data_IF_353672658886
#
_entry.id   IF_353672658886
#
_cell.length_a   1.000
_cell.length_b   1.000
_cell.length_c   1.000
_cell.angle_alpha   90.00
_cell.angle_beta   90.00
_cell.angle_gamma   90.00
#
_symmetry.space_group_name_H-M   'P 1'
#
loop_
_entity.id
_entity.type
_entity.pdbx_description
1 polymer ?
#
# COMPACT_ATOMS: atom_id res chain seq x y z
N UNK A 1 4.27 -2.21 27.58
CA UNK A 1 3.17 -1.69 28.63
C UNK A 1 1.93 -2.74 27.17
N UNK A 2 1.98 -2.20 25.71
CA UNK A 2 1.31 -2.85 24.56
C UNK A 2 0.77 -3.95 24.90
N UNK A 3 2.40 -5.08 25.08
CA UNK A 3 2.09 -6.54 24.81
C UNK A 3 1.36 -6.98 26.12
N UNK A 4 1.46 -6.38 27.22
CA UNK A 4 0.21 -6.84 28.47
C UNK A 4 -1.26 -6.49 27.40
N UNK A 5 -1.50 -5.85 27.32
CA UNK A 5 -3.20 -5.49 26.84
C UNK A 5 -3.31 -6.94 25.83
N UNK A 6 -2.45 -6.67 24.43
CA UNK A 6 -2.96 -8.06 23.16
C UNK A 6 -2.97 -9.48 24.28
N UNK A 7 -2.16 -9.59 25.54
CA UNK A 7 -1.84 -10.79 25.88
C UNK A 7 -2.76 -11.17 26.83
N UNK A 8 -3.46 -9.88 27.28
CA UNK A 8 -4.88 -10.40 28.11
C UNK A 8 -6.12 -10.40 27.10
N UNK A 9 -6.31 -9.46 25.69
CA UNK A 9 -7.48 -9.82 24.64
C UNK A 9 -7.11 -11.28 24.52
N UNK A 10 -6.03 -11.41 24.26
CA UNK A 10 -6.32 -12.93 23.68
C UNK A 10 -6.29 -14.03 24.40
N UNK A 11 -7.27 -15.13 24.74
CA UNK A 11 -6.72 -16.06 25.84
C UNK A 11 -5.66 -17.08 25.54
N UNK A 12 -4.66 -16.74 25.54
CA UNK A 12 -3.63 -17.65 25.35
C UNK A 12 -3.59 -18.78 25.64
N UNK A 13 -4.35 -19.59 26.69
CA UNK A 13 -4.65 -20.45 26.74
C UNK A 13 -5.59 -21.40 25.63
N UNK A 14 -6.61 -20.32 25.30
CA UNK A 14 -7.11 -20.75 24.23
C UNK A 14 -6.26 -21.65 22.89
N UNK A 15 -5.40 -20.57 22.76
CA UNK A 15 -4.94 -20.49 21.57
C UNK A 15 -3.88 -21.47 21.76
N UNK A 16 -2.80 -21.77 23.15
CA UNK A 16 -2.07 -23.19 23.36
C UNK A 16 -2.80 -24.30 22.80
N UNK A 17 -4.11 -24.37 23.36
CA UNK A 17 -4.74 -25.33 23.08
C UNK A 17 -4.85 -25.86 21.64
N UNK A 18 -4.91 -24.90 21.05
CA UNK A 18 -5.43 -24.69 19.70
C UNK A 18 -3.84 -24.99 18.76
N UNK A 19 -3.01 -24.64 19.13
CA UNK A 19 -1.88 -25.07 18.99
C UNK A 19 -1.20 -26.60 19.29
N UNK A 20 -1.60 -27.16 20.64
CA UNK A 20 -1.42 -28.09 21.11
C UNK A 20 -2.01 -29.50 20.35
N UNK A 21 -3.36 -29.13 19.34
CA UNK A 21 -3.71 -30.41 19.04
C UNK A 21 -4.12 -30.29 17.36
N UNK A 22 -2.93 -29.43 16.46
CA UNK A 22 -3.06 -28.87 15.56
C UNK A 22 -1.90 -29.36 15.00
N UNK A 23 -0.63 -30.09 15.31
CA UNK A 23 0.38 -30.37 14.59
C UNK A 23 0.58 -31.63 14.11
N UNK A 24 -0.54 -32.06 13.79
CA UNK A 24 -0.84 -32.56 12.35
C UNK A 24 -1.91 -32.61 11.63
N UNK A 25 -2.01 -32.17 10.49
CA UNK A 25 -3.00 -32.09 9.45
C UNK A 25 -5.14 -31.37 9.95
N UNK A 26 -4.75 -30.32 8.85
CA UNK A 26 -5.95 -29.91 8.57
C UNK A 26 -6.43 -28.63 9.45
N UNK A 27 -6.36 -27.30 8.97
CA UNK A 27 -7.31 -26.64 9.88
C UNK A 27 -8.24 -26.80 9.62
N UNK A 28 -9.49 -27.14 10.79
CA UNK A 28 -10.80 -27.05 10.79
C UNK A 28 -11.68 -25.91 10.78
N UNK A 29 -11.96 -25.28 9.09
CA UNK A 29 -12.92 -24.20 8.60
C UNK A 29 -14.66 -24.38 9.60
N UNK A 30 -14.74 -25.55 9.50
CA UNK A 30 -16.18 -25.63 10.44
C UNK A 30 -16.17 -25.36 11.94
N UNK A 31 -14.86 -25.49 12.86
CA UNK A 31 -14.85 -24.84 14.11
C UNK A 31 -14.45 -23.63 14.34
N UNK A 32 -13.73 -23.32 13.40
CA UNK A 32 -12.94 -21.51 13.10
C UNK A 32 -14.66 -20.80 13.35
N UNK A 33 -14.94 -21.54 12.10
CA UNK A 33 -16.51 -20.86 11.67
C UNK A 33 -17.23 -20.53 12.63
N UNK A 34 -17.73 -21.58 13.64
CA UNK A 34 -18.40 -21.37 14.79
C UNK A 34 -18.10 -20.20 15.87
N UNK A 35 -17.11 -19.85 16.18
CA UNK A 35 -16.63 -18.68 16.98
C UNK A 35 -17.62 -17.37 16.47
N UNK A 36 -18.31 -16.97 16.88
CA UNK A 36 -19.41 -15.79 17.03
C UNK A 36 -18.50 -14.61 17.12
N UNK A 37 -17.87 -13.97 16.29
CA UNK A 37 -16.77 -12.86 16.38
C UNK A 37 -16.97 -11.92 17.05
N UNK A 38 -18.10 -11.06 17.05
CA UNK A 38 -18.17 -9.65 17.07
C UNK A 38 -18.72 -9.56 18.83
N UNK A 39 -19.75 -10.47 19.04
CA UNK A 39 -20.51 -10.16 20.26
C UNK A 39 -19.58 -10.26 21.71
N UNK A 40 -19.14 -11.47 21.62
CA UNK A 40 -18.35 -11.94 22.88
C UNK A 40 -16.88 -10.82 22.98
N UNK A 41 -16.07 -10.55 22.21
CA UNK A 41 -15.36 -10.14 22.22
C UNK A 41 -15.73 -8.85 22.60
N UNK A 42 -16.23 -7.58 22.17
CA UNK A 42 -16.25 -6.68 22.64
C UNK A 42 -17.60 -6.70 24.43
N UNK A 43 -17.75 -7.57 24.93
CA UNK A 43 -18.32 -7.79 26.06
C UNK A 43 -17.34 -8.25 26.72
N UNK A 44 -16.03 -9.12 26.36
CA UNK A 44 -14.92 -9.16 27.02
C UNK A 44 -13.84 -8.23 27.20
N UNK A 45 -14.24 -7.21 26.02
CA UNK A 45 -13.47 -5.89 26.10
C UNK A 45 -13.65 -4.73 26.91
N UNK A 46 -14.24 -4.95 27.67
CA UNK A 46 -15.38 -3.74 28.31
C UNK A 46 -14.85 -2.98 29.80
N UNK A 47 -13.66 -3.73 30.17
CA UNK A 47 -13.10 -3.13 30.95
C UNK A 47 -11.55 -3.16 30.67
N UNK A 48 -11.20 -2.95 29.76
CA UNK A 48 -9.56 -2.73 28.77
C UNK A 48 -10.24 -1.34 28.12
N UNK A 49 -9.20 -0.24 28.49
CA UNK A 49 -9.28 0.90 27.64
C UNK A 49 -8.62 0.61 26.52
N UNK A 50 -9.05 0.07 25.83
CA UNK A 50 -8.37 -0.18 24.24
C UNK A 50 -8.31 1.38 23.60
N UNK A 51 -7.34 1.83 23.15
CA UNK A 51 -7.71 3.10 22.38
C UNK A 51 -8.14 3.04 20.51
N UNK A 52 -9.98 2.80 20.86
CA UNK A 52 -10.71 2.53 20.08
C UNK A 52 -10.66 4.08 19.13
N UNK A 53 -9.81 4.40 17.77
CA UNK A 53 -10.24 5.76 16.98
C UNK A 53 -12.05 5.65 16.56
N UNK A 54 -12.93 6.68 16.16
CA UNK A 54 -13.93 6.84 15.58
C UNK A 54 -14.05 6.19 14.79
N UNK A 55 -14.84 5.42 13.92
CA UNK A 55 -15.21 5.14 12.51
C UNK A 55 -14.95 6.50 11.54
N UNK A 56 -15.83 7.55 12.13
CA UNK A 56 -15.83 8.70 11.56
C UNK A 56 -14.35 9.15 11.33
N UNK A 57 -13.12 9.14 11.80
CA UNK A 57 -12.54 9.71 11.90
C UNK A 57 -11.52 8.90 11.07
N UNK A 58 -11.46 7.67 10.86
CA UNK A 58 -10.74 6.59 10.25
C UNK A 58 -10.18 7.68 8.74
N UNK A 59 -9.00 7.82 8.59
CA UNK A 59 -8.55 8.04 6.85
C UNK A 59 -8.57 6.69 6.15
N UNK A 60 -8.54 6.99 5.49
CA UNK A 60 -8.95 5.03 4.22
C UNK A 60 -7.38 5.52 3.37
N UNK A 61 -6.83 4.73 2.96
CA UNK A 61 -5.86 4.44 1.73
C UNK A 61 -6.34 3.30 0.90
N UNK A 62 -5.31 2.59 -0.25
CA UNK A 62 -5.20 1.52 -0.90
C UNK A 62 -5.65 0.81 -0.13
N UNK A 63 -4.71 0.63 1.08
CA UNK A 63 -4.10 -0.44 1.56
C UNK A 63 -5.43 -0.79 2.86
N UNK A 64 -6.19 0.07 3.36
CA UNK A 64 -6.93 0.58 3.92
C UNK A 64 -8.68 -0.29 3.13
N UNK A 65 -8.69 -0.05 2.18
CA UNK A 65 -9.81 -0.36 1.38
C UNK A 65 -9.55 -2.10 1.53
N UNK A 66 -7.95 -2.78 1.02
CA UNK A 66 -7.91 -3.48 0.48
C UNK A 66 -7.76 -4.80 1.79
N UNK A 67 -7.40 -4.41 2.87
CA UNK A 67 -7.96 -4.91 4.28
C UNK A 67 -9.52 -5.01 4.65
N UNK A 68 -9.95 -4.41 4.40
CA UNK A 68 -11.75 -4.29 4.49
C UNK A 68 -11.91 -5.51 3.61
N UNK A 69 -11.79 -5.18 2.33
CA UNK A 69 -12.16 -6.38 1.24
C UNK A 69 -11.86 -7.38 1.35
N UNK A 70 -10.70 -7.86 2.39
CA UNK A 70 -9.64 -8.87 2.56
C UNK A 70 -10.71 -9.46 3.89
N UNK A 71 -10.67 -8.94 4.67
CA UNK A 71 -11.23 -9.39 6.29
C UNK A 71 -11.55 -8.17 7.00
N UNK A 72 -12.74 -7.51 6.99
CA UNK A 72 -13.32 -6.73 7.68
C UNK A 72 -12.78 -6.32 9.04
N UNK A 73 -13.26 -7.88 9.83
CA UNK A 73 -12.75 -7.94 10.89
C UNK A 73 -11.04 -7.73 11.21
N UNK A 74 -10.52 -7.82 10.51
CA UNK A 74 -9.06 -7.25 10.09
C UNK A 74 -8.31 -5.67 9.71
N UNK A 75 -9.35 -5.08 9.21
CA UNK A 75 -9.32 -3.38 9.11
C UNK A 75 -9.63 -2.93 10.50
N UNK A 76 -10.56 -3.84 11.49
CA UNK A 76 -11.11 -3.34 12.66
C UNK A 76 -10.09 -3.42 13.35
N UNK A 77 -9.09 -4.65 13.52
CA UNK A 77 -8.16 -4.97 14.24
C UNK A 77 -7.30 -3.19 14.03
N UNK A 78 -6.86 -3.33 13.15
CA UNK A 78 -5.36 -2.54 12.54
C UNK A 78 -6.31 -0.84 12.47
N UNK A 79 -6.82 -0.55 12.06
CA UNK A 79 -7.93 0.73 11.94
C UNK A 79 -8.75 1.28 13.10
N UNK A 80 -9.63 0.66 13.81
CA UNK A 80 -10.55 0.72 14.69
C UNK A 80 -9.88 1.19 15.85
N UNK A 81 -8.95 -0.20 16.48
CA UNK A 81 -8.35 -1.00 17.58
C UNK A 81 -6.86 -0.19 17.30
N UNK A 82 -6.18 0.40 16.35
CA UNK A 82 -5.30 0.72 16.38
C UNK A 82 -4.09 -0.45 16.72
N UNK A 83 -4.49 -1.52 16.43
CA UNK A 83 -3.58 -2.81 16.78
C UNK A 83 -2.53 -2.94 15.31
N UNK A 84 -1.33 -2.75 16.03
CA UNK A 84 -0.33 -2.85 14.51
C UNK A 84 0.71 -4.21 14.95
N UNK A 85 0.46 -4.78 13.91
CA UNK A 85 1.95 -6.43 14.13
C UNK A 85 3.39 -5.61 14.43
N UNK A 86 3.68 -6.44 15.62
CA UNK A 86 4.97 -5.42 15.95
C UNK A 86 6.15 -6.18 15.24
N UNK A 87 5.73 -7.72 14.19
CA UNK A 87 7.19 -7.66 13.27
C UNK A 87 7.47 -6.42 12.45
N UNK A 88 8.74 -6.32 12.13
CA UNK A 88 9.53 -5.72 11.07
C UNK A 88 9.52 -6.42 9.68
N UNK A 89 9.08 -5.77 8.69
CA UNK A 89 8.69 -6.60 7.88
C UNK A 89 10.26 -5.73 6.41
N UNK A 90 11.12 -6.59 6.40
CA UNK A 90 12.25 -6.15 5.87
C UNK A 90 11.80 -5.96 4.51
N UNK A 91 10.96 -6.79 3.53
CA UNK A 91 10.40 -6.71 2.15
C UNK A 91 9.76 -5.51 1.86
N UNK A 92 9.12 -5.17 3.23
CA UNK A 92 8.30 -3.68 2.80
C UNK A 92 9.40 -2.49 3.05
N UNK A 93 10.05 -2.61 3.32
CA UNK A 93 11.22 -1.18 3.84
C UNK A 93 11.99 -1.33 2.35
N UNK A 94 12.41 -2.83 1.71
CA UNK A 94 12.97 -2.59 0.31
C UNK A 94 12.29 -1.83 -0.48
N UNK A 95 10.81 -1.84 -0.75
CA UNK A 95 9.88 -0.84 -1.95
C UNK A 95 10.17 0.04 -1.18
N UNK A 96 9.86 0.31 -0.21
CA UNK A 96 10.09 2.02 0.52
C UNK A 96 11.45 2.84 -0.05
N UNK A 97 12.24 1.85 0.38
CA UNK A 97 13.84 2.39 0.28
C UNK A 97 14.20 2.56 -1.52
N UNK A 98 13.70 1.78 -2.48
CA UNK A 98 13.76 2.55 -3.88
C UNK A 98 12.51 3.22 -4.30
N UNK A 99 11.11 3.34 -3.36
CA UNK A 99 10.33 4.43 -4.14
C UNK A 99 11.29 5.89 -3.73
N UNK A 100 12.00 6.23 -2.08
CA UNK A 100 12.59 7.01 -1.91
C UNK A 100 13.40 7.71 -2.96
N UNK A 101 14.55 6.82 -3.12
CA UNK A 101 15.48 6.76 -3.92
C UNK A 101 14.86 7.54 -5.43
N UNK A 102 13.94 6.37 -6.13
CA UNK A 102 13.73 7.28 -7.22
C UNK A 102 12.97 8.97 -7.17
N UNK A 103 12.23 9.00 -5.83
CA UNK A 103 11.16 10.19 -5.92
C UNK A 103 12.33 11.53 -5.95
N UNK A 104 13.15 11.61 -4.77
CA UNK A 104 13.89 12.05 -5.13
C UNK A 104 15.14 12.10 -6.31
N UNK A 105 15.72 11.34 -6.96
CA UNK A 105 16.19 11.48 -7.92
C UNK A 105 15.30 11.98 -9.21
N UNK A 106 14.09 11.88 -9.62
CA UNK A 106 13.34 12.31 -9.69
C UNK A 106 12.74 13.61 -9.71
N UNK A 107 12.53 14.34 -9.00
CA UNK A 107 11.85 15.39 -7.83
C UNK A 107 11.72 16.31 -9.34
N UNK A 108 10.84 17.31 -9.70
CA UNK A 108 10.94 18.05 -10.42
C UNK A 108 10.95 19.44 -9.84
N UNK A 109 11.25 19.60 -8.49
CA UNK A 109 10.51 20.82 -7.91
C UNK A 109 11.92 21.75 -7.91
N UNK A 110 11.86 22.99 -7.95
CA UNK A 110 12.66 24.00 -7.62
C UNK A 110 13.77 23.83 -6.64
N UNK A 111 15.10 23.31 -6.67
CA UNK A 111 15.93 22.84 -5.69
C UNK A 111 16.06 21.37 -5.84
N UNK A 112 14.91 20.81 -6.24
CA UNK A 112 15.25 18.84 -6.60
C UNK A 112 16.52 18.71 -7.84
N UNK A 113 16.56 17.25 -7.73
CA UNK A 113 17.65 16.61 -8.83
C UNK A 113 17.40 16.80 -10.06
N UNK A 114 15.81 16.90 -10.41
CA UNK A 114 15.38 16.97 -12.10
C UNK A 114 15.86 15.90 -13.07
N UNK A 115 15.40 14.89 -12.44
CA UNK A 115 15.40 13.63 -13.14
C UNK A 115 17.17 12.81 -13.39
N UNK A 116 17.50 12.18 -12.63
CA UNK A 116 19.22 12.16 -12.33
C UNK A 116 18.94 10.44 -13.21
N UNK A 117 19.71 10.48 -14.42
CA UNK A 117 19.93 9.49 -15.06
C UNK A 117 21.29 8.38 -15.07
N UNK A 118 22.10 9.12 -14.58
CA UNK A 118 23.66 8.04 -14.06
C UNK A 118 23.05 7.02 -12.83
N UNK A 119 23.06 5.89 -13.09
CA UNK A 119 23.31 4.56 -11.94
C UNK A 119 24.03 4.94 -10.85
N UNK A 120 25.37 5.61 -11.53
CA UNK A 120 26.36 5.86 -9.97
C UNK A 120 25.44 6.98 -9.06
N UNK A 121 25.27 7.91 -9.62
CA UNK A 121 24.34 8.73 -8.60
C UNK A 121 23.04 8.86 -8.30
N UNK A 122 22.15 7.56 -9.11
CA UNK A 122 21.14 7.00 -8.12
C UNK A 122 21.35 5.84 -7.21
N UNK A 123 22.53 5.20 -7.17
CA UNK A 123 22.85 4.74 -5.93
C UNK A 123 23.83 5.21 -4.89
N UNK A 124 24.34 6.41 -5.03
CA UNK A 124 24.46 7.48 -4.46
C UNK A 124 23.49 7.87 -2.84
N UNK A 125 22.53 8.36 -4.22
CA UNK A 125 20.88 8.70 -3.62
C UNK A 125 20.40 7.77 -2.81
N UNK A 126 20.22 6.45 -3.22
CA UNK A 126 19.62 5.76 -2.30
C UNK A 126 20.51 5.50 -1.18
N UNK A 127 22.13 5.01 -1.16
CA UNK A 127 22.81 5.05 0.14
C UNK A 127 22.58 6.08 1.00
N UNK A 128 22.41 7.18 0.60
CA UNK A 128 21.39 8.32 1.56
C UNK A 128 20.46 8.24 2.01
N UNK A 129 19.75 7.58 1.18
CA UNK A 129 17.94 7.23 1.82
C UNK A 129 18.13 6.11 2.59
N UNK A 130 19.25 4.96 2.54
CA UNK A 130 19.35 3.56 3.46
C UNK A 130 19.02 3.74 4.82
N UNK A 131 18.03 3.46 5.13
CA UNK A 131 17.67 3.14 6.83
C UNK A 131 18.41 2.19 7.43
N UNK A 132 19.24 2.41 7.74
CA UNK A 132 19.72 0.67 8.72
C UNK A 132 19.07 0.18 9.74
N UNK A 133 18.27 1.11 10.79
CA UNK A 133 17.98 1.10 11.60
C UNK A 133 16.58 -0.27 11.47
N UNK A 134 16.00 -0.21 10.17
CA UNK A 134 15.35 -1.37 9.38
C UNK A 134 15.57 -3.17 9.68
N UNK A 135 17.40 -3.09 10.13
CA UNK A 135 17.56 -4.26 9.43
C UNK A 135 18.66 -4.24 11.25
N UNK A 136 18.72 -3.61 12.18
CA UNK A 136 18.68 -3.44 13.43
C UNK A 136 19.00 -4.92 14.30
N UNK A 137 17.46 -5.91 14.08
CA UNK A 137 17.70 -7.16 14.54
C UNK A 137 17.51 -8.15 13.21
N UNK A 138 18.22 -8.10 12.24
CA UNK A 138 18.33 -8.89 11.56
C UNK A 138 19.72 -9.54 11.20
N UNK A 139 20.39 -10.36 10.47
CA UNK A 139 22.20 -10.72 9.90
C UNK A 139 22.48 -9.36 9.12
N UNK A 140 23.64 -8.94 9.53
CA UNK A 140 23.84 -7.98 8.13
C UNK A 140 24.11 -8.43 6.76
N UNK A 141 23.92 -10.05 6.63
CA UNK A 141 24.04 -10.60 5.48
C UNK A 141 22.44 -10.23 4.81
N UNK A 142 21.77 -9.99 5.08
CA UNK A 142 20.32 -9.94 5.23
C UNK A 142 20.39 -8.37 4.35
N UNK A 143 20.37 -7.74 5.20
CA UNK A 143 21.21 -5.63 4.89
C UNK A 143 21.93 -5.66 3.57
N UNK A 144 22.56 -6.54 3.06
CA UNK A 144 23.55 -6.29 2.55
C UNK A 144 23.23 -6.58 0.85
N UNK A 145 22.11 -7.95 1.12
CA UNK A 145 21.53 -8.47 0.34
C UNK A 145 20.45 -7.88 -0.67
N UNK A 146 19.85 -7.53 0.58
CA UNK A 146 18.69 -6.35 0.09
C UNK A 146 19.10 -4.98 -0.69
N UNK A 147 19.96 -4.35 -0.33
CA UNK A 147 20.37 -3.41 -0.63
C UNK A 147 21.25 -3.48 -2.51
N UNK A 148 21.79 -4.72 -2.38
CA UNK A 148 22.25 -5.36 -3.56
C UNK A 148 21.40 -5.53 -4.50
N UNK A 149 20.05 -5.85 -3.84
CA UNK A 149 18.60 -5.84 -4.75
C UNK A 149 18.26 -5.00 -5.33
N UNK A 150 18.25 -3.79 -4.66
CA UNK A 150 17.48 -2.76 -5.30
C UNK A 150 19.07 -1.60 -5.66
N UNK A 151 20.22 -2.18 -5.65
CA UNK A 151 20.72 -1.45 -6.40
C UNK A 151 20.89 -2.43 -7.91
N UNK A 152 20.65 -3.44 -8.12
CA UNK A 152 19.88 -4.08 -9.61
C UNK A 152 18.90 -3.34 -10.16
N UNK A 153 17.90 -3.32 -9.35
CA UNK A 153 16.46 -2.58 -9.36
C UNK A 153 16.64 -1.17 -10.20
N UNK A 154 17.86 -0.36 -9.51
CA UNK A 154 17.65 0.93 -10.16
C UNK A 154 18.59 0.90 -11.74
N UNK A 155 19.32 -0.32 -11.66
CA UNK A 155 19.94 0.03 -13.39
C UNK A 155 19.08 -0.63 -13.94
N UNK A 156 17.24 -0.76 -13.94
CA UNK A 156 16.57 -1.19 -14.52
C UNK A 156 15.74 0.07 -15.05
N UNK A 157 15.62 0.58 -13.75
CA UNK A 157 14.67 1.81 -13.83
C UNK A 157 15.46 2.96 -14.48
N UNK A 158 16.67 3.07 -14.60
CA UNK A 158 18.40 3.85 -15.16
C UNK A 158 18.14 3.58 -16.82
N UNK A 159 17.77 2.19 -17.32
CA UNK A 159 17.77 2.42 -18.60
C UNK A 159 16.41 2.50 -19.28
N UNK A 160 15.26 2.34 -18.37
CA UNK A 160 13.76 3.04 -18.61
C UNK A 160 13.51 4.43 -19.14
N UNK A 161 14.22 5.36 -17.67
CA UNK A 161 14.31 6.46 -17.57
C UNK A 161 14.90 7.09 -18.70
N UNK A 162 15.92 6.66 -19.51
CA UNK A 162 16.93 7.31 -20.60
C UNK A 162 16.46 7.22 -21.99
N UNK A 163 15.11 6.08 -22.14
CA UNK A 163 14.45 6.08 -22.92
C UNK A 163 12.94 6.87 -22.78
N UNK A 164 13.14 7.31 -21.79
CA UNK A 164 11.26 7.84 -21.71
C UNK A 164 11.47 9.49 -22.05
N UNK A 165 10.54 9.89 -23.07
CA UNK A 165 10.86 11.32 -23.27
C UNK A 165 9.61 12.03 -22.75
N UNK A 166 9.08 11.50 -21.57
CA UNK A 166 8.02 11.94 -20.81
C UNK A 166 8.72 12.95 -20.06
N UNK A 167 8.03 14.31 -19.52
CA UNK A 167 8.11 15.08 -18.52
C UNK A 167 8.23 15.04 -16.89
N UNK A 168 8.77 14.42 -16.28
CA UNK A 168 8.41 14.31 -14.68
C UNK A 168 7.76 15.44 -14.22
N UNK A 169 6.18 15.97 -14.12
CA UNK A 169 5.73 17.03 -13.31
C UNK A 169 5.90 16.49 -11.72
N UNK A 170 5.28 15.50 -10.94
CA UNK A 170 5.77 15.24 -9.94
C UNK A 170 5.91 13.52 -9.40
N UNK A 171 6.86 13.60 -7.94
CA UNK A 171 6.84 12.23 -7.39
C UNK A 171 6.31 12.60 -6.20
N UNK A 172 6.28 11.16 -5.48
CA UNK A 172 5.60 11.08 -4.26
C UNK A 172 4.36 12.07 -3.86
N UNK A 173 3.58 12.19 -5.08
CA UNK A 173 2.20 13.37 -4.63
C UNK A 173 1.50 13.01 -4.28
N UNK A 174 1.39 13.63 -2.86
CA UNK A 174 -0.24 13.21 -1.85
C UNK A 174 -1.44 13.68 -2.80
N UNK A 175 -2.20 13.07 -2.49
CA UNK A 175 -3.71 13.48 -2.86
C UNK A 175 -4.56 13.49 -1.79
N UNK A 176 -5.95 13.98 -1.78
CA UNK A 176 -6.70 13.95 -0.98
C UNK A 176 -8.01 14.06 -1.90
N UNK A 177 -8.99 13.05 -1.23
CA UNK A 177 -10.63 13.39 -1.73
C UNK A 177 -11.29 12.84 -0.73
N UNK A 178 -12.89 12.67 -0.91
CA UNK A 178 -13.60 11.62 -0.21
C UNK A 178 -14.21 11.01 -0.76
N UNK A 179 -14.25 10.11 -0.35
CA UNK A 179 -14.70 9.11 -1.09
C UNK A 179 -16.25 8.23 0.13
N UNK A 180 -18.03 8.73 -0.25
CA UNK A 180 -18.54 8.00 0.63
C UNK A 180 -18.74 8.97 1.84
N UNK A 181 -18.04 10.24 1.90
CA UNK A 181 -17.94 10.95 3.07
C UNK A 181 -16.56 10.87 3.87
N UNK A 182 -16.09 9.79 3.60
CA UNK A 182 -14.45 9.66 4.50
C UNK A 182 -13.89 9.79 3.78
N UNK A 183 -12.01 10.76 4.41
CA UNK A 183 -11.35 11.24 3.80
C UNK A 183 -10.37 10.13 3.11
N UNK A 184 -9.72 9.98 2.28
CA UNK A 184 -9.24 9.00 1.43
C UNK A 184 -7.90 9.74 1.00
N UNK A 185 -6.80 9.22 1.52
CA UNK A 185 -5.33 9.80 0.96
C UNK A 185 -4.63 8.56 0.24
N UNK A 186 -3.41 9.19 -0.53
CA UNK A 186 -2.68 7.97 -1.08
C UNK A 186 -1.66 9.06 -2.00
N UNK A 187 -0.34 8.85 -2.32
CA UNK A 187 0.74 9.07 -3.38
C UNK A 187 0.64 8.53 -4.38
N UNK A 188 0.72 9.52 -5.67
CA UNK A 188 1.25 8.81 -6.50
C UNK A 188 2.55 9.00 -7.20
N UNK A 189 2.92 7.66 -7.29
CA UNK A 189 4.91 7.59 -7.28
C UNK A 189 5.20 8.53 -8.18
N UNK A 190 4.53 8.61 -9.52
CA UNK A 190 4.92 9.57 -10.41
C UNK A 190 4.24 9.91 -11.98
N UNK A 191 4.40 11.02 -11.61
CA UNK A 191 3.20 12.12 -12.55
C UNK A 191 4.24 12.57 -13.77
N UNK A 192 3.46 11.58 -15.31
CA UNK A 192 4.43 12.39 -16.20
C UNK A 192 3.37 13.35 -17.58
N UNK A 193 4.21 14.23 -18.08
CA UNK A 193 3.34 14.68 -19.23
C UNK A 193 4.15 14.41 -20.36
N UNK A 194 3.10 13.91 -21.15
CA UNK A 194 3.50 13.18 -22.73
C UNK A 194 4.29 14.64 -23.59
N UNK A 195 5.04 14.47 -24.35
CA UNK A 195 5.20 15.92 -25.66
C UNK A 195 3.93 16.52 -26.37
N UNK A 196 2.63 15.56 -26.22
CA UNK A 196 1.40 16.05 -26.58
C UNK A 196 0.80 16.70 -25.44
N UNK A 197 1.48 16.86 -24.34
CA UNK A 197 0.62 17.15 -23.15
C UNK A 197 -0.28 16.40 -22.31
N UNK A 198 -0.33 15.13 -22.87
CA UNK A 198 -1.19 13.93 -22.15
C UNK A 198 -0.89 13.45 -20.78
N UNK A 199 -1.28 13.28 -19.66
CA UNK A 199 -0.67 12.99 -18.28
C UNK A 199 -0.49 11.17 -18.31
N UNK A 200 0.45 10.96 -17.85
CA UNK A 200 0.65 9.20 -17.45
C UNK A 200 0.70 9.23 -15.64
N UNK A 201 -0.02 8.15 -15.07
CA UNK A 201 0.43 7.93 -13.96
C UNK A 201 1.14 6.95 -13.73
N UNK A 202 2.15 6.50 -13.34
CA UNK A 202 3.10 5.75 -12.52
C UNK A 202 3.14 4.92 -11.79
N UNK A 203 3.10 4.02 -11.34
CA UNK A 203 3.31 3.05 -10.16
C UNK A 203 4.23 2.54 -9.72
N UNK A 204 4.79 2.02 -9.18
CA UNK A 204 6.43 1.19 -9.04
C UNK A 204 6.22 0.15 -8.36
N UNK A 205 6.32 -1.08 -9.07
CA UNK A 205 6.08 -2.75 -8.05
C UNK A 205 8.03 -3.29 -8.09
N UNK A 206 7.99 -3.28 -6.87
CA UNK A 206 9.79 -3.67 -6.18
C UNK A 206 9.50 -5.25 -6.20
N UNK A 207 8.33 -6.05 -5.94
CA UNK A 207 8.08 -6.90 -5.69
C UNK A 207 7.63 -8.02 -6.73
N UNK A 208 7.48 -9.58 -6.70
CA UNK A 208 7.50 -10.39 -8.01
C UNK A 208 5.97 -10.43 -7.90
N UNK A 209 5.68 -10.47 -9.65
CA UNK A 209 4.03 -11.11 -8.96
C UNK A 209 3.84 -12.23 -9.02
N UNK A 210 2.82 -12.11 -8.19
CA UNK A 210 2.47 -13.91 -8.50
C UNK A 210 1.03 -14.14 -9.51
N UNK A 211 0.56 -13.34 -9.63
CA UNK A 211 -0.42 -13.21 -10.62
C UNK A 211 -0.22 -12.00 -12.04
N UNK A 212 -0.68 -12.17 -13.39
CA UNK A 212 -0.89 -11.34 -14.39
C UNK A 212 -1.47 -10.34 -13.95
N UNK A 213 -0.88 -9.13 -13.34
CA UNK A 213 -1.66 -7.85 -13.07
C UNK A 213 -3.22 -7.20 -13.91
N UNK A 214 -4.25 -6.68 -13.54
CA UNK A 214 -5.13 -6.25 -14.44
C UNK A 214 -4.92 -4.86 -14.18
N UNK A 215 -4.16 -4.29 -14.77
CA UNK A 215 -4.38 -2.54 -14.62
C UNK A 215 -5.69 -1.85 -14.15
N UNK A 216 -6.25 -2.20 -15.52
CA UNK A 216 -7.68 -1.93 -15.20
C UNK A 216 -8.91 -2.15 -14.14
N UNK A 217 -8.47 -3.28 -13.21
CA UNK A 217 -9.48 -3.37 -11.85
C UNK A 217 -8.27 -3.18 -10.65
N UNK A 218 -7.15 -2.52 -11.36
CA UNK A 218 -6.63 -1.98 -9.94
C UNK A 218 -6.85 -0.71 -9.35
N UNK A 219 -6.87 -1.30 -7.78
CA UNK A 219 -7.50 -0.27 -7.35
C UNK A 219 -6.77 1.29 -7.07
N UNK A 220 -5.19 1.16 -6.86
CA UNK A 220 -4.47 2.42 -6.58
C UNK A 220 -4.23 3.19 -7.91
N UNK A 221 -4.10 2.53 -9.24
CA UNK A 221 -4.18 3.32 -10.41
C UNK A 221 -5.35 3.87 -10.75
N UNK A 222 -6.73 2.97 -10.00
CA UNK A 222 -8.09 3.86 -10.25
C UNK A 222 -8.12 5.05 -9.45
N UNK A 223 -7.32 5.11 -8.30
CA UNK A 223 -7.43 6.24 -7.28
C UNK A 223 -6.72 7.14 -7.45
N UNK A 224 -5.57 7.09 -8.22
CA UNK A 224 -4.76 7.83 -9.12
C UNK A 224 -5.38 8.57 -9.93
N UNK A 225 -6.37 7.97 -11.24
CA UNK A 225 -6.86 8.97 -11.93
C UNK A 225 -8.22 9.42 -11.31
N UNK A 226 -8.87 8.92 -10.72
CA UNK A 226 -9.78 9.96 -9.84
C UNK A 226 -9.44 11.06 -9.10
N UNK A 227 -7.75 11.27 -8.31
CA UNK A 227 -7.24 12.41 -8.08
C UNK A 227 -7.19 13.35 -8.94
N UNK A 228 -6.43 12.48 -9.98
CA UNK A 228 -5.95 13.43 -11.09
C UNK A 228 -7.03 14.01 -11.66
N UNK A 229 -8.41 13.63 -11.97
CA UNK A 229 -9.73 14.61 -12.44
C UNK A 229 -10.27 15.26 -11.33
N UNK A 230 -10.00 14.85 -10.14
CA UNK A 230 -9.90 16.28 -8.62
C UNK A 230 -9.08 17.36 -8.94
N UNK A 231 -8.13 17.02 -9.61
CA UNK A 231 -7.20 17.95 -9.97
C UNK A 231 -5.91 18.03 -8.55
N UNK A 232 -4.86 17.93 -9.01
CA UNK A 232 -3.33 17.61 -8.28
C UNK A 232 -2.98 19.18 -8.03
N UNK A 233 -2.27 19.39 -6.93
CA UNK A 233 -1.24 20.85 -6.70
C UNK A 233 0.07 19.92 -5.65
N UNK A 234 0.84 19.94 -5.65
CA UNK A 234 2.27 19.89 -5.17
C UNK A 234 1.86 20.75 -3.64
N UNK A 235 3.03 20.21 -2.55
CA UNK A 235 2.88 20.43 -1.49
C UNK A 235 3.06 22.13 -1.00
N UNK A 236 3.22 22.76 -2.06
CA UNK A 236 3.71 23.98 -2.15
C UNK A 236 1.78 25.07 -2.79
N UNK A 237 1.29 24.15 -3.09
CA UNK A 237 0.05 24.39 -4.24
C UNK A 237 0.31 25.07 -5.33
N UNK A 238 1.00 25.03 -5.72
CA UNK A 238 0.66 24.73 -7.39
C UNK A 238 0.17 23.55 -8.31
N UNK A 239 -0.63 24.16 -9.06
CA UNK A 239 -1.11 23.35 -9.68
C UNK A 239 -0.73 22.10 -10.63
N UNK A 240 -0.23 20.89 -10.20
CA UNK A 240 0.71 19.94 -11.20
C UNK A 240 -0.92 19.53 -12.79
N UNK A 241 -1.75 18.80 -12.09
CA UNK A 241 -2.90 18.22 -13.24
C UNK A 241 -4.15 19.48 -12.85
N UNK A 242 -4.75 20.48 -13.97
CA UNK A 242 -5.90 20.78 -13.09
C UNK A 242 -7.16 19.96 -13.57
N UNK A 243 -7.96 20.56 -12.54
CA UNK A 243 -9.19 19.23 -11.94
C UNK A 243 -9.84 19.14 -13.47
N UNK A 244 -10.92 17.95 -13.80
CA UNK A 244 -11.49 17.61 -14.96
C UNK A 244 -10.70 17.19 -15.84
N UNK A 245 -9.12 16.93 -15.59
CA UNK A 245 -8.34 16.07 -16.50
C UNK A 245 -7.79 15.00 -16.30
N UNK A 246 -8.78 13.74 -16.97
CA UNK A 246 -8.35 12.59 -17.08
C UNK A 246 -7.08 11.98 -17.48
N UNK A 247 -6.11 11.21 -16.77
CA UNK A 247 -4.84 10.67 -17.25
C UNK A 247 -5.00 9.89 -18.68
N UNK A 248 -4.36 10.12 -19.40
CA UNK A 248 -4.32 8.81 -20.88
C UNK A 248 -4.02 7.55 -20.43
N UNK A 249 -3.41 7.21 -19.73
CA UNK A 249 -2.63 5.65 -19.42
C UNK A 249 -2.33 5.83 -17.83
N UNK A 250 -2.52 4.31 -17.32
CA UNK A 250 -1.95 4.27 -16.17
C UNK A 250 -1.44 2.79 -15.90
N UNK A 251 -0.52 3.32 -15.32
CA UNK A 251 1.06 2.05 -15.22
C UNK A 251 1.08 1.39 -14.23
N UNK A 252 1.18 0.45 -14.24
CA UNK A 252 1.79 -0.78 -13.21
C UNK A 252 2.99 -0.79 -13.90
N UNK A 253 4.27 -0.62 -13.06
CA UNK A 253 6.00 -0.78 -13.75
C UNK A 253 6.45 -1.94 -12.73
N UNK A 254 6.20 -2.86 -12.66
CA UNK A 254 7.13 -4.46 -12.29
C UNK A 254 8.59 -4.03 -12.57
N UNK A 255 9.30 -3.74 -11.70
CA UNK A 255 10.93 -3.72 -11.57
C UNK A 255 11.27 -4.90 -10.76
N UNK A 256 11.97 -6.11 -11.97
CA UNK A 256 12.93 -7.14 -11.64
C UNK A 256 14.19 -7.00 -11.77
N UNK A 257 14.95 -7.81 -11.42
CA UNK A 257 16.08 -8.14 -12.07
C UNK A 257 16.03 -8.84 -13.70
N UNK A 258 15.48 -9.82 -13.09
CA UNK A 258 16.11 -10.83 -14.10
C UNK A 258 14.37 -11.36 -14.44
N UNK A 259 13.84 -11.05 -15.69
CA UNK A 259 14.20 -10.72 -16.93
C UNK A 259 14.25 -9.55 -17.44
N UNK A 260 14.27 -8.66 -16.07
CA UNK A 260 14.29 -6.83 -16.60
C UNK A 260 12.89 -6.24 -15.78
N UNK A 261 12.15 -5.65 -16.76
CA UNK A 261 11.29 -5.06 -16.22
C UNK A 261 9.90 -5.29 -16.90
N UNK A 262 8.35 -5.01 -16.48
CA UNK A 262 7.50 -5.72 -16.99
C UNK A 262 6.29 -4.36 -16.94
N UNK A 263 6.01 -3.77 -18.04
CA UNK A 263 4.84 -2.51 -17.86
C UNK A 263 3.63 -3.13 -18.08
N UNK A 264 2.65 -3.06 -17.33
CA UNK A 264 1.27 -3.50 -17.47
C UNK A 264 0.39 -1.74 -17.54
N UNK A 265 -0.02 -1.57 -18.86
CA UNK A 265 -1.03 0.03 -18.91
C UNK A 265 -2.22 -0.53 -19.58
N UNK A 266 -3.10 0.60 -18.92
CA UNK A 266 -3.95 0.50 -19.66
C UNK A 266 -4.57 2.12 -19.92
N UNK A 267 -5.13 2.18 -20.72
CA UNK A 267 -5.99 3.62 -21.34
C UNK A 267 -7.08 3.92 -20.33
N UNK A 268 -6.80 5.04 -19.30
CA UNK A 268 -7.81 5.36 -18.28
C UNK A 268 -9.36 5.88 -19.03
N UNK A 269 -10.21 5.40 -18.44
CA UNK A 269 -11.59 5.92 -18.91
C UNK A 269 -12.33 6.42 -17.72
N UNK A 270 -13.59 6.85 -18.42
CA UNK A 270 -14.16 8.09 -16.99
C UNK A 270 -15.06 6.76 -16.78
N UNK A 271 -15.67 5.81 -17.32
CA UNK A 271 -16.62 5.13 -16.87
C UNK A 271 -15.85 3.54 -16.21
N UNK A 272 -14.81 3.36 -16.60
CA UNK A 272 -14.34 2.52 -15.67
C UNK A 272 -13.50 3.30 -13.63
N UNK A 273 -12.82 4.17 -14.04
CA UNK A 273 -12.95 4.98 -12.85
C UNK A 273 -14.28 5.30 -11.62
N UNK A 274 -15.15 5.53 -12.76
CA UNK A 274 -16.69 5.73 -11.86
C UNK A 274 -16.92 4.60 -11.54
N UNK A 275 -16.92 3.46 -11.97
CA UNK A 275 -17.51 1.76 -11.33
C UNK A 275 -16.54 1.67 -10.57
N UNK A 276 -15.28 1.63 -10.43
CA UNK A 276 -14.55 1.79 -9.05
C UNK A 276 -14.61 2.20 -8.03
N UNK A 277 -15.12 4.02 -7.98
CA UNK A 277 -14.40 4.55 -7.07
C UNK A 277 -16.85 4.29 -6.23
N UNK A 278 -17.72 3.90 -7.47
CA UNK A 278 -18.53 3.64 -6.67
C UNK A 278 -18.77 2.27 -5.91
N UNK A 279 -17.96 1.05 -6.53
CA UNK A 279 -17.32 -0.02 -5.36
C UNK A 279 -17.11 0.41 -3.63
N UNK A 280 -15.85 1.32 -4.02
CA UNK A 280 -15.22 2.08 -3.39
C UNK A 280 -16.45 2.62 -1.49
N UNK A 281 -17.54 3.20 -2.58
CA UNK A 281 -18.55 3.71 -1.81
C UNK A 281 -19.46 2.56 -0.81
N UNK A 282 -19.62 1.82 -1.79
CA UNK A 282 -20.47 1.01 -1.02
C UNK A 282 -19.61 0.23 0.22
N UNK A 283 -18.10 0.05 0.28
CA UNK A 283 -16.93 -0.52 1.00
C UNK A 283 -17.18 0.18 2.44
N UNK A 284 -17.39 2.10 1.77
CA UNK A 284 -17.42 3.18 2.93
C UNK A 284 -18.87 3.02 3.62
N UNK A 285 -20.36 3.10 2.96
CA UNK A 285 -21.09 2.08 3.22
C UNK A 285 -21.20 0.85 4.89
N UNK A 286 -20.31 0.01 4.18
CA UNK A 286 -20.17 -0.86 4.97
C UNK A 286 -19.55 -0.15 6.48
N UNK A 287 -18.58 0.00 6.01
CA UNK A 287 -17.79 0.68 7.00
C UNK A 287 -18.43 1.35 8.33
N UNK A 288 -19.08 2.32 7.77
CA UNK A 288 -19.65 3.31 8.20
C UNK A 288 -20.79 2.53 9.31
N UNK A 289 -21.31 1.71 9.07
CA UNK A 289 -22.54 0.55 9.74
C UNK A 289 -21.99 -0.55 10.60
N UNK A 290 -20.06 -0.58 10.38
CA UNK A 290 -19.54 -1.02 11.20
C UNK A 290 -19.47 -2.62 11.16
N UNK A 291 -19.65 -2.71 10.01
CA UNK A 291 -19.73 -4.51 9.17
C UNK A 291 -18.49 -4.86 8.95
N UNK A 292 -17.94 -5.24 10.19
CA UNK A 292 -16.51 -5.81 10.91
C UNK A 292 -16.33 -7.49 10.95
N UNK A 293 -17.53 -8.18 10.80
CA UNK A 293 -17.46 -9.59 10.50
C UNK A 293 -15.97 -10.10 9.92
N UNK A 294 -15.79 -11.11 10.54
CA UNK A 294 -14.94 -12.19 9.65
C UNK A 294 -15.11 -12.62 8.48
N UNK A 295 -13.94 -12.40 7.60
CA UNK A 295 -14.24 -12.98 6.38
C UNK A 295 -13.11 -14.24 6.02
N UNK A 296 -13.56 -15.73 6.67
CA UNK A 296 -12.39 -16.47 6.65
C UNK A 296 -12.36 -17.03 5.69
N UNK A 297 -10.76 -17.05 5.42
CA UNK A 297 -10.60 -17.70 4.19
C UNK A 297 -9.12 -18.39 4.26
N UNK A 298 -8.08 -18.35 3.36
CA UNK A 298 -6.85 -18.77 2.84
C UNK A 298 -5.76 -17.40 3.23
N UNK A 299 -6.11 -16.66 3.60
CA UNK A 299 -5.61 -15.42 4.05
C UNK A 299 -5.02 -15.68 5.28
N UNK A 300 -6.63 -16.13 6.28
CA UNK A 300 -5.89 -16.29 7.86
C UNK A 300 -5.19 -17.06 8.35
N UNK A 301 -3.88 -17.85 7.44
CA UNK A 301 -2.47 -18.82 7.64
C UNK A 301 -1.94 -17.76 7.74
N UNK A 302 -1.80 -16.42 7.11
CA UNK A 302 -0.98 -15.50 7.73
C UNK A 302 -1.06 -13.79 7.87
N UNK A 303 -2.52 -14.30 8.52
CA UNK A 303 -3.30 -12.71 9.07
C UNK A 303 -2.46 -12.94 10.26
N UNK A 304 -1.86 -11.56 10.53
CA UNK A 304 -1.21 -11.04 12.01
C UNK A 304 -2.23 -10.65 13.08
N UNK A 305 -3.02 -10.91 13.21
CA UNK A 305 -3.70 -10.90 14.07
C UNK A 305 -4.93 -12.28 14.77
N UNK A 306 -4.10 -13.47 14.28
CA UNK A 306 -4.68 -14.79 14.54
C UNK A 306 -4.37 -15.63 15.51
#
# INVERSE_FOLDING_TARGET
QHKSAIEKIVDLEKIKMFKKKNTTSGFDLKKFLSIKPSSTIDKELKGTAIPTISVSDIRLSKSAFESYQTCPLQFKFARVWNCRPTGKNNTLYRGTAFHDAVAVAADPEPGGLNNVHDLKDLKKILDVQWDKTQFLNSPKSEEALAKKDIKGILGVYQKWTKSNPNKVVGTEVEFKMKIGGKNVIGYIDRIEQTPQGDYHLIDYKTGGKNKKPDPVEDLQLNLYSQACKNGIKDKHGKTLVKAGTLPKKAILFYLEKEPGHQIFEYNVTDVQVKKVMQELEKLVKRINKKEFDATPGYHCRWCDYR
#
